data_IF_319003920340
#
_entry.id   IF_319003920340
#
_cell.length_a   1.000
_cell.length_b   1.000
_cell.length_c   1.000
_cell.angle_alpha   90.00
_cell.angle_beta   90.00
_cell.angle_gamma   90.00
#
_symmetry.space_group_name_H-M   'P 1'
#
loop_
_entity.id
_entity.type
_entity.pdbx_description
1 polymer ?
#
# COMPACT_ATOMS: atom_id res chain seq x y z
N UNK A 1 -7.07 -7.57 -11.89
CA UNK A 1 -7.34 -6.93 -13.03
C UNK A 1 -7.01 -8.04 -14.74
N UNK A 2 -8.36 -8.17 -15.20
CA UNK A 2 -8.34 -9.16 -16.87
C UNK A 2 -8.43 -8.04 -17.63
N UNK A 3 -7.72 -8.32 -18.59
CA UNK A 3 -7.87 -7.73 -20.18
C UNK A 3 -8.14 -8.46 -21.36
N UNK A 4 -9.57 -8.17 -21.91
CA UNK A 4 -9.89 -9.55 -23.28
C UNK A 4 -9.47 -8.84 -24.06
N UNK A 5 -8.68 -9.13 -25.34
CA UNK A 5 -8.32 -8.85 -26.54
C UNK A 5 -9.48 -9.51 -27.60
N UNK A 6 -9.76 -8.97 -29.19
CA UNK A 6 -10.18 -9.48 -30.11
C UNK A 6 -9.03 -9.56 -30.83
N UNK A 7 -9.61 -9.23 -32.26
CA UNK A 7 -8.57 -9.70 -33.31
C UNK A 7 -7.71 -9.47 -33.90
N UNK A 8 -7.83 -8.11 -32.96
CA UNK A 8 -6.68 -6.51 -33.42
C UNK A 8 -5.96 -6.54 -32.36
N UNK A 9 -5.10 -7.73 -31.76
CA UNK A 9 -3.96 -7.86 -30.74
C UNK A 9 -2.58 -7.71 -31.57
N UNK A 10 -1.53 -7.28 -30.79
CA UNK A 10 -1.86 -6.33 -29.66
C UNK A 10 -1.85 -4.71 -29.83
N UNK A 11 -2.22 -4.45 -30.93
CA UNK A 11 -2.10 -3.17 -31.55
C UNK A 11 -3.80 -2.61 -31.00
N UNK A 12 -4.49 -3.00 -30.91
CA UNK A 12 -5.74 -2.59 -30.83
C UNK A 12 -6.09 -2.92 -29.18
N UNK A 13 -6.71 -1.66 -28.59
CA UNK A 13 -7.61 -1.70 -26.98
C UNK A 13 -8.05 -2.84 -26.85
N UNK A 14 -8.18 -3.11 -25.41
CA UNK A 14 -9.21 -4.20 -25.48
C UNK A 14 -10.38 -4.45 -24.85
N UNK A 15 -11.10 -5.28 -25.79
CA UNK A 15 -12.66 -5.50 -25.88
C UNK A 15 -13.40 -5.02 -24.43
N UNK A 16 -12.95 -5.86 -23.25
CA UNK A 16 -13.66 -5.82 -22.25
C UNK A 16 -12.61 -5.73 -21.30
N UNK A 17 -12.84 -4.89 -19.82
CA UNK A 17 -12.09 -5.20 -18.50
C UNK A 17 -12.65 -5.69 -18.07
N UNK A 18 -12.15 -6.83 -16.94
CA UNK A 18 -12.59 -7.18 -16.29
C UNK A 18 -11.86 -6.92 -14.79
N UNK A 19 -13.18 -5.82 -13.77
CA UNK A 19 -12.63 -5.77 -12.62
C UNK A 19 -12.56 -6.65 -11.20
N UNK A 20 -11.78 -6.24 -10.37
CA UNK A 20 -11.58 -6.93 -8.87
C UNK A 20 -11.44 -5.24 -7.77
N UNK A 21 -11.43 -5.93 -6.63
CA UNK A 21 -10.65 -5.23 -5.79
C UNK A 21 -9.80 -4.68 -5.24
N UNK A 22 -9.46 -3.48 -5.26
CA UNK A 22 -8.36 -2.26 -5.15
C UNK A 22 -8.71 -1.28 -4.86
N UNK A 23 -7.47 0.09 -5.83
CA UNK A 23 -7.74 0.92 -5.55
C UNK A 23 -7.86 1.47 -6.78
N UNK A 24 -8.45 0.77 -7.62
CA UNK A 24 -8.65 1.32 -9.11
C UNK A 24 -7.06 1.59 -10.11
N UNK A 25 -6.18 0.69 -9.34
CA UNK A 25 -5.14 0.64 -10.39
C UNK A 25 -4.45 -0.92 -9.68
N UNK A 26 -3.47 -0.98 -8.36
CA UNK A 26 -3.40 -2.16 -7.86
C UNK A 26 -4.57 -3.07 -6.89
N UNK A 27 -4.58 -4.14 -7.62
CA UNK A 27 -5.05 -5.38 -7.08
C UNK A 27 -5.07 -5.55 -5.26
N UNK A 28 -6.57 -5.49 -4.72
CA UNK A 28 -6.39 -5.59 -3.67
C UNK A 28 -5.14 -7.10 -2.83
N UNK A 29 -4.89 -7.89 -3.51
CA UNK A 29 -4.30 -9.08 -3.26
C UNK A 29 -2.90 -8.57 -2.93
N UNK A 30 -2.59 -7.77 -3.83
CA UNK A 30 -1.18 -6.93 -3.81
C UNK A 30 -1.18 -6.21 -2.62
N UNK A 31 -1.54 -5.51 -2.90
CA UNK A 31 -1.85 -4.26 -1.62
C UNK A 31 -1.86 -5.54 -0.30
N UNK A 32 -2.41 -6.21 0.60
CA UNK A 32 -2.58 -6.73 1.52
C UNK A 32 -1.18 -7.87 1.87
N UNK A 33 -0.55 -8.09 0.66
CA UNK A 33 0.74 -8.57 1.05
C UNK A 33 1.48 -8.81 2.64
N UNK A 34 1.29 -7.14 2.90
CA UNK A 34 2.19 -7.23 3.53
C UNK A 34 1.83 -7.26 5.38
N UNK A 35 1.11 -7.95 4.95
CA UNK A 35 -0.14 -8.71 6.50
C UNK A 35 0.96 -9.31 6.75
N UNK A 36 1.45 -10.09 5.46
CA UNK A 36 2.36 -11.56 6.01
C UNK A 36 3.59 -11.34 6.67
N UNK A 37 4.12 -9.60 6.84
CA UNK A 37 5.45 -9.38 7.63
C UNK A 37 5.34 -9.22 8.55
N UNK A 38 6.46 -9.76 9.76
CA UNK A 38 6.31 -9.76 11.50
C UNK A 38 6.07 -8.06 11.64
N UNK A 39 5.15 -7.54 13.07
CA UNK A 39 5.44 -6.17 12.93
C UNK A 39 5.04 -5.15 12.33
N UNK A 40 4.53 -5.82 11.08
CA UNK A 40 3.89 -4.44 10.40
C UNK A 40 2.66 -4.08 10.48
N UNK A 41 2.30 -2.60 11.01
CA UNK A 41 1.09 -2.19 11.22
C UNK A 41 0.00 -1.93 9.47
N UNK A 42 -0.95 -1.96 10.06
CA UNK A 42 -1.94 -1.89 8.45
C UNK A 42 -2.39 -0.75 8.56
N UNK A 43 -2.88 0.13 7.59
CA UNK A 43 -3.86 1.33 7.81
C UNK A 43 -4.93 0.61 6.32
N UNK A 44 -6.24 0.78 6.21
CA UNK A 44 -6.70 0.10 5.01
C UNK A 44 -7.39 1.46 4.72
N UNK A 45 -7.69 2.05 3.43
CA UNK A 45 -8.39 3.39 2.68
C UNK A 45 -9.14 2.66 1.99
N UNK A 46 -10.32 3.07 2.40
CA UNK A 46 -11.88 2.61 2.40
C UNK A 46 -12.16 3.27 0.34
N UNK A 47 -12.26 2.96 -0.79
CA UNK A 47 -13.22 4.02 -1.43
C UNK A 47 -11.74 4.85 -2.26
N UNK A 48 -10.84 4.73 -2.10
CA UNK A 48 -9.65 5.44 -2.30
C UNK A 48 -8.80 5.35 -3.68
N UNK A 49 -9.26 5.77 -4.57
CA UNK A 49 -8.15 5.56 -6.16
C UNK A 49 -6.98 5.87 -5.90
N UNK A 50 -6.30 5.05 -6.40
CA UNK A 50 -4.57 5.39 -6.68
C UNK A 50 -3.90 6.30 -6.56
N UNK A 51 -4.13 7.35 -7.69
CA UNK A 51 -3.79 8.91 -7.99
C UNK A 51 -4.78 9.68 -6.89
N UNK A 52 -5.35 9.29 -5.62
CA UNK A 52 -5.88 10.14 -5.06
C UNK A 52 -5.56 10.21 -3.42
N UNK A 53 -4.66 8.73 -2.97
CA UNK A 53 -4.41 8.42 -1.73
C UNK A 53 -3.35 9.53 -0.92
N UNK A 54 -2.75 10.04 -2.21
CA UNK A 54 -1.24 10.98 -1.62
C UNK A 54 -2.58 12.44 -0.70
N UNK A 55 -3.64 12.49 -1.20
CA UNK A 55 -4.49 14.05 -0.19
C UNK A 55 -5.48 13.08 0.15
N UNK A 56 -5.89 12.20 0.31
CA UNK A 56 -7.26 11.65 1.22
C UNK A 56 -6.83 11.85 2.58
N UNK A 57 -7.85 12.34 3.30
CA UNK A 57 -7.68 12.78 4.59
C UNK A 57 -7.35 11.61 5.84
N UNK A 58 -7.95 10.41 5.46
CA UNK A 58 -7.46 9.34 6.24
C UNK A 58 -6.44 8.79 5.99
N UNK A 59 -5.26 8.98 5.12
CA UNK A 59 -3.83 8.82 4.86
C UNK A 59 -2.85 9.71 5.11
N UNK A 60 -3.52 11.40 4.88
CA UNK A 60 -2.47 11.98 5.58
C UNK A 60 -3.25 12.20 7.55
N UNK A 61 -3.87 11.52 7.91
CA UNK A 61 -4.07 11.55 9.19
C UNK A 61 -3.06 10.57 9.38
N UNK A 62 -3.24 9.05 8.75
CA UNK A 62 -2.44 8.31 9.51
C UNK A 62 -0.59 8.72 9.67
N UNK A 63 -0.27 8.94 8.70
CA UNK A 63 0.86 9.45 8.43
C UNK A 63 1.07 10.85 9.52
N UNK A 64 0.37 11.52 10.22
CA UNK A 64 0.14 12.70 11.21
C UNK A 64 0.48 11.76 12.15
N UNK A 65 -0.41 10.60 12.36
CA UNK A 65 0.30 9.97 14.10
C UNK A 65 0.94 9.18 14.44
N UNK A 66 1.64 8.46 12.53
CA UNK A 66 2.90 8.03 12.93
C UNK A 66 4.23 8.80 13.30
N UNK A 67 3.89 10.06 12.98
CA UNK A 67 5.35 11.20 13.04
C UNK A 67 5.31 11.39 13.96
N UNK A 68 4.20 11.70 15.09
CA UNK A 68 3.63 11.80 16.22
C UNK A 68 4.36 10.86 17.36
N UNK A 69 3.74 9.72 17.10
CA UNK A 69 4.86 8.61 17.49
C UNK A 69 6.34 8.57 17.40
N UNK A 70 6.56 8.90 16.15
CA UNK A 70 8.01 9.08 16.29
C UNK A 70 8.47 10.38 16.70
N UNK A 71 8.23 11.13 16.49
CA UNK A 71 8.77 12.12 17.95
C UNK A 71 8.22 11.98 19.44
N UNK A 72 7.78 11.22 19.94
CA UNK A 72 7.69 10.72 21.08
C UNK A 72 8.74 9.93 21.75
N UNK A 73 9.38 10.23 22.97
CA UNK A 73 10.43 9.69 23.87
C UNK A 73 10.00 7.95 23.45
N UNK A 74 10.62 7.28 23.35
CA UNK A 74 11.23 5.93 23.60
C UNK A 74 10.03 5.27 24.76
N UNK A 75 8.61 4.91 24.37
CA UNK A 75 8.03 4.07 25.71
C UNK A 75 9.24 3.23 26.58
N UNK A 76 9.37 4.01 28.15
CA UNK A 76 10.76 3.63 28.97
C UNK A 76 10.16 2.10 28.92
N UNK A 77 11.39 0.95 28.86
CA UNK A 77 11.89 0.17 28.50
C UNK A 77 12.27 -0.80 27.12
N UNK A 78 12.04 -0.22 25.89
CA UNK A 78 12.15 -0.77 24.68
C UNK A 78 13.75 -0.18 24.11
N UNK A 79 14.87 -1.43 24.91
CA UNK A 79 16.04 -1.18 23.96
C UNK A 79 16.24 -1.09 22.38
N UNK A 80 16.01 -0.28 21.80
CA UNK A 80 16.61 -0.22 20.56
C UNK A 80 17.99 -1.28 19.88
N UNK A 81 17.38 -2.28 19.83
CA UNK A 81 18.31 -3.35 18.93
C UNK A 81 18.97 -2.90 17.84
N UNK A 82 20.08 -2.41 17.38
CA UNK A 82 20.65 -1.47 16.17
C UNK A 82 21.20 -2.98 15.48
N UNK A 83 20.03 -2.83 14.82
CA UNK A 83 20.58 -3.79 13.09
C UNK A 83 21.93 -3.93 12.77
N UNK A 84 22.32 -5.09 13.07
CA UNK A 84 23.83 -5.22 12.05
C UNK A 84 23.98 -4.98 10.86
N UNK A 85 25.21 -3.52 10.47
CA UNK A 85 25.51 -3.09 9.21
C UNK A 85 25.68 -4.97 8.43
N UNK A 86 25.37 -5.08 7.12
CA UNK A 86 25.89 -5.88 6.55
C UNK A 86 26.94 -5.67 5.42
N UNK A 87 28.77 -5.67 6.18
CA UNK A 87 29.59 -5.16 5.12
C UNK A 87 29.30 -5.76 4.20
N UNK A 88 30.28 -5.42 2.88
CA UNK A 88 30.34 -5.02 1.56
C UNK A 88 31.56 -5.97 1.54
#
# INVERSE_FOLDING_TARGET
RNYTYGRGWPDAQPERVGHGDGDGTVNVESAEVCRRWPGTNVTVLRGVAHMDIVKDGDFIAAVEALLADVGAPPAEGVRAERGSEIAV
#
